data_IF_502289637943
#
_entry.id   IF_502289637943
#
_cell.length_a   1.000
_cell.length_b   1.000
_cell.length_c   1.000
_cell.angle_alpha   90.00
_cell.angle_beta   90.00
_cell.angle_gamma   90.00
#
_symmetry.space_group_name_H-M   'P 1'
#
loop_
_entity.id
_entity.type
_entity.pdbx_description
1 polymer ?
#
# COMPACT_ATOMS: atom_id res chain seq x y z
N UNK A 1 -33.38 -57.23 -9.11
CA UNK A 1 -33.89 -55.91 -8.72
C UNK A 1 -34.94 -55.18 -10.14
N UNK A 2 -35.94 -55.03 -9.51
CA UNK A 2 -37.31 -54.49 -10.48
C UNK A 2 -36.43 -53.78 -11.83
N UNK A 3 -37.21 -53.39 -12.97
CA UNK A 3 -36.59 -52.43 -13.95
C UNK A 3 -36.86 -51.25 -13.87
N UNK A 4 -38.10 -51.17 -12.62
CA UNK A 4 -38.74 -49.78 -12.57
C UNK A 4 -37.54 -48.97 -11.02
N UNK A 5 -36.96 -50.12 -10.24
CA UNK A 5 -35.92 -49.59 -9.36
C UNK A 5 -34.27 -49.04 -10.10
N UNK A 6 -34.30 -49.93 -10.90
CA UNK A 6 -32.62 -49.93 -11.62
C UNK A 6 -33.05 -48.23 -12.52
N UNK A 7 -34.48 -47.86 -13.11
CA UNK A 7 -34.65 -46.58 -13.90
C UNK A 7 -34.62 -45.34 -12.70
N UNK A 8 -34.74 -46.18 -11.79
CA UNK A 8 -34.69 -44.40 -10.24
C UNK A 8 -33.57 -44.60 -9.75
N UNK A 9 -32.19 -45.76 -10.06
CA UNK A 9 -31.00 -45.38 -9.37
C UNK A 9 -30.41 -44.28 -10.62
N UNK A 10 -30.45 -45.26 -11.83
CA UNK A 10 -29.62 -44.53 -12.82
C UNK A 10 -30.27 -42.82 -13.19
N UNK A 11 -31.30 -42.63 -13.08
CA UNK A 11 -32.00 -41.08 -12.76
C UNK A 11 -31.51 -40.32 -11.45
N UNK A 12 -31.45 -40.83 -10.76
CA UNK A 12 -30.94 -40.08 -9.38
C UNK A 12 -29.27 -39.99 -9.37
N UNK A 13 -28.85 -41.10 -10.37
CA UNK A 13 -27.37 -40.92 -10.39
C UNK A 13 -26.80 -40.07 -11.54
N UNK A 14 -27.57 -39.44 -11.86
CA UNK A 14 -27.40 -38.61 -13.58
C UNK A 14 -27.37 -37.53 -12.42
N UNK A 15 -28.71 -37.46 -11.75
CA UNK A 15 -29.11 -35.80 -11.57
C UNK A 15 -27.92 -35.95 -10.67
N UNK A 16 -27.29 -36.25 -9.67
CA UNK A 16 -26.25 -36.17 -8.39
C UNK A 16 -24.76 -35.94 -9.44
N UNK A 17 -24.50 -36.79 -10.21
CA UNK A 17 -23.36 -36.56 -11.22
C UNK A 17 -23.48 -34.86 -11.69
N UNK A 18 -24.55 -34.55 -12.26
CA UNK A 18 -25.02 -32.67 -13.08
C UNK A 18 -24.88 -32.14 -11.72
N UNK A 19 -25.66 -32.41 -10.72
CA UNK A 19 -25.09 -31.42 -10.08
C UNK A 19 -23.69 -30.96 -9.25
N UNK A 20 -23.24 -32.39 -8.93
CA UNK A 20 -21.81 -32.17 -8.14
C UNK A 20 -20.66 -31.54 -9.66
N UNK A 21 -20.73 -32.00 -11.23
CA UNK A 21 -20.44 -30.79 -11.94
C UNK A 21 -20.38 -29.44 -12.19
N UNK A 22 -21.92 -29.26 -11.95
CA UNK A 22 -22.14 -28.18 -11.77
C UNK A 22 -21.62 -27.17 -10.51
N UNK A 23 -21.49 -27.98 -9.56
CA UNK A 23 -21.16 -26.87 -8.33
C UNK A 23 -19.19 -26.84 -8.39
N UNK A 24 -18.70 -28.43 -9.21
CA UNK A 24 -17.53 -27.78 -9.76
C UNK A 24 -16.83 -26.79 -10.73
N UNK A 25 -17.91 -26.66 -11.58
CA UNK A 25 -17.71 -25.29 -12.51
C UNK A 25 -18.00 -23.97 -11.89
N UNK A 26 -19.08 -24.21 -10.70
CA UNK A 26 -19.13 -22.63 -10.26
C UNK A 26 -18.28 -22.62 -9.29
N UNK A 27 -17.53 -23.84 -8.30
CA UNK A 27 -16.04 -23.39 -7.75
C UNK A 27 -14.90 -22.83 -8.33
N UNK A 28 -14.57 -23.56 -9.53
CA UNK A 28 -13.76 -23.06 -10.57
C UNK A 28 -13.68 -21.72 -11.14
N UNK A 29 -15.13 -21.14 -11.37
CA UNK A 29 -15.67 -20.06 -11.82
C UNK A 29 -15.12 -19.14 -10.55
N UNK A 30 -15.51 -19.23 -9.42
CA UNK A 30 -15.05 -18.97 -8.33
C UNK A 30 -13.74 -18.48 -7.94
N UNK A 31 -13.54 -19.71 -8.18
CA UNK A 31 -11.57 -19.24 -8.00
C UNK A 31 -11.19 -18.52 -8.95
N UNK A 32 -11.19 -18.37 -10.25
CA UNK A 32 -10.87 -17.42 -11.46
C UNK A 32 -11.20 -15.98 -11.05
N UNK A 33 -12.44 -16.01 -10.50
CA UNK A 33 -12.45 -14.92 -10.43
C UNK A 33 -12.23 -13.87 -9.11
N UNK A 34 -11.78 -14.84 -8.27
CA UNK A 34 -10.86 -14.11 -7.08
C UNK A 34 -9.58 -14.12 -7.38
N UNK A 35 -9.39 -14.86 -8.00
CA UNK A 35 -7.67 -14.75 -8.47
C UNK A 35 -7.46 -13.24 -9.02
N UNK A 36 -8.34 -12.99 -10.41
CA UNK A 36 -8.56 -11.86 -11.31
C UNK A 36 -8.56 -10.84 -10.74
N UNK A 37 -9.29 -11.20 -9.55
CA UNK A 37 -9.85 -9.66 -8.45
C UNK A 37 -8.46 -9.50 -7.55
N UNK A 38 -7.38 -10.39 -7.10
CA UNK A 38 -6.59 -10.41 -6.87
C UNK A 38 -5.17 -9.46 -7.59
N UNK A 39 -5.29 -10.47 -8.31
CA UNK A 39 -4.04 -9.26 -9.40
C UNK A 39 -4.25 -8.19 -9.77
N UNK A 40 -5.47 -8.41 -10.11
CA UNK A 40 -6.23 -6.82 -10.50
C UNK A 40 -5.89 -5.69 -9.06
N UNK A 41 -5.90 -6.42 -8.23
CA UNK A 41 -5.80 -5.60 -6.70
C UNK A 41 -3.74 -5.11 -5.84
N UNK A 42 -3.45 -6.07 -6.23
CA UNK A 42 -2.19 -6.36 -5.81
C UNK A 42 -0.60 -6.16 -6.51
N UNK A 43 0.38 -6.17 -6.42
CA UNK A 43 1.45 -5.93 -6.76
C UNK A 43 2.14 -7.30 -7.53
N UNK A 44 2.54 -7.47 -8.81
CA UNK A 44 2.74 -9.15 -9.04
C UNK A 44 4.41 -9.53 -8.39
N UNK A 45 5.06 -8.07 -7.84
CA UNK A 45 6.52 -8.41 -7.79
C UNK A 45 6.93 -8.43 -6.03
N UNK A 46 5.65 -7.72 -5.95
CA UNK A 46 5.99 -7.20 -4.12
C UNK A 46 4.96 -8.18 -2.86
N UNK A 47 3.67 -8.42 -3.85
CA UNK A 47 2.64 -9.44 -3.21
C UNK A 47 1.60 -7.98 -2.51
N UNK A 48 2.18 -7.23 -2.14
CA UNK A 48 1.07 -5.76 -2.12
C UNK A 48 0.25 -5.53 -2.91
N UNK A 49 -0.66 -5.00 -2.26
CA UNK A 49 -1.57 -3.99 -2.36
C UNK A 49 -1.31 -3.15 -3.59
N UNK A 50 -1.94 -2.69 -4.74
CA UNK A 50 -1.27 -1.67 -5.80
C UNK A 50 -1.98 -0.22 -5.51
N UNK A 51 -1.47 0.84 -6.47
CA UNK A 51 -2.06 1.99 -6.33
C UNK A 51 -3.79 2.49 -6.67
N UNK A 52 -4.38 1.22 -7.00
CA UNK A 52 -6.14 1.28 -7.33
C UNK A 52 -6.63 1.03 -5.92
N UNK A 53 -5.72 -0.22 -5.19
CA UNK A 53 -6.46 -0.64 -3.72
C UNK A 53 -5.79 0.36 -2.90
N UNK A 54 -4.76 0.99 -2.75
CA UNK A 54 -4.47 1.64 -2.10
C UNK A 54 -5.46 3.23 -1.80
N UNK A 55 -5.71 3.66 -3.14
CA UNK A 55 -6.51 5.03 -3.12
C UNK A 55 -7.99 4.65 -3.14
N UNK A 56 -8.52 3.22 -3.34
CA UNK A 56 -10.09 2.69 -2.54
C UNK A 56 -9.96 2.98 -1.15
N UNK A 57 -9.18 2.40 -0.41
CA UNK A 57 -8.65 2.25 1.41
C UNK A 57 -8.74 4.04 1.61
N UNK A 58 -8.07 4.85 0.86
CA UNK A 58 -7.80 6.11 1.62
C UNK A 58 -9.16 6.70 1.69
N UNK A 59 -10.06 6.36 0.13
CA UNK A 59 -11.22 6.90 -0.04
C UNK A 59 -12.13 6.57 1.44
N UNK A 60 -12.06 5.54 1.41
CA UNK A 60 -13.01 5.08 2.29
C UNK A 60 -12.30 5.43 4.03
N UNK A 61 -11.38 5.08 4.45
CA UNK A 61 -10.77 5.87 5.28
C UNK A 61 -11.14 7.09 5.61
N UNK A 62 -11.29 8.18 5.06
CA UNK A 62 -11.96 9.79 4.64
C UNK A 62 -13.11 9.76 4.32
N UNK A 63 -14.24 8.95 4.00
CA UNK A 63 -15.64 9.03 4.21
C UNK A 63 -15.79 8.60 5.61
N UNK A 64 -15.47 7.41 6.26
CA UNK A 64 -15.70 7.69 7.68
C UNK A 64 -15.28 8.50 9.04
N UNK A 65 -15.02 9.97 8.00
CA UNK A 65 -14.16 11.14 9.14
C UNK A 65 -13.18 10.78 10.05
N UNK A 66 -12.45 9.51 10.39
CA UNK A 66 -11.24 9.42 11.19
C UNK A 66 -10.33 9.91 10.81
N UNK A 67 -9.66 10.12 11.59
CA UNK A 67 -8.00 10.59 11.85
C UNK A 67 -7.34 9.83 11.11
N UNK A 68 -6.31 10.28 9.57
CA UNK A 68 -5.57 9.03 8.73
C UNK A 68 -4.31 10.19 8.51
N UNK A 69 -3.26 9.40 8.20
CA UNK A 69 -2.50 9.63 7.26
C UNK A 69 -1.81 9.13 6.13
N UNK A 70 -1.25 9.74 5.57
CA UNK A 70 -0.34 9.52 4.12
C UNK A 70 1.13 9.08 4.73
N UNK A 71 1.60 8.16 4.37
CA UNK A 71 3.55 7.92 4.21
C UNK A 71 3.92 7.79 2.93
N UNK A 72 4.39 8.53 2.43
CA UNK A 72 5.04 8.07 0.89
C UNK A 72 6.74 7.52 1.04
N UNK A 73 6.99 6.69 0.36
CA UNK A 73 8.32 5.97 0.64
C UNK A 73 8.67 5.63 -0.99
N UNK A 74 10.28 6.44 -1.12
CA UNK A 74 10.56 5.92 -2.66
C UNK A 74 12.76 5.27 -1.86
N UNK A 75 12.65 4.44 -2.74
CA UNK A 75 14.23 3.64 -2.74
C UNK A 75 15.08 4.61 -3.29
N UNK A 76 16.15 5.54 -2.19
CA UNK A 76 17.47 5.81 -2.58
C UNK A 76 18.46 4.64 -3.80
N UNK A 77 18.29 5.37 -4.78
CA UNK A 77 19.41 4.93 -5.68
C UNK A 77 18.94 3.43 -6.53
N UNK A 78 17.60 3.40 -6.55
CA UNK A 78 17.24 1.79 -6.68
C UNK A 78 17.71 1.45 -8.58
N UNK A 79 17.36 2.89 -8.81
CA UNK A 79 18.16 2.93 -10.72
C UNK A 79 19.49 2.16 -10.48
N UNK A 80 20.19 2.68 -9.33
CA UNK A 80 21.89 1.94 -9.68
C UNK A 80 22.27 0.54 -9.62
N UNK A 81 20.89 0.02 -8.62
CA UNK A 81 20.71 -1.40 -8.19
C UNK A 81 20.72 -1.72 -10.04
N UNK A 82 19.41 -1.77 -10.56
CA UNK A 82 19.12 -2.08 -11.93
C UNK A 82 19.69 -1.91 -12.59
N UNK A 83 20.89 -1.09 -13.09
CA UNK A 83 22.20 -0.84 -13.84
C UNK A 83 23.06 -1.66 -13.61
N UNK A 84 23.46 -1.89 -12.06
CA UNK A 84 24.63 -2.65 -11.53
C UNK A 84 24.27 -4.30 -11.29
N UNK A 85 23.01 -4.63 -10.95
CA UNK A 85 22.87 -5.90 -10.88
C UNK A 85 21.58 -6.47 -11.62
N UNK A 86 20.89 -5.88 -12.72
CA UNK A 86 19.78 -6.39 -13.42
C UNK A 86 18.72 -6.19 -12.95
N UNK A 87 17.74 -6.19 -13.62
CA UNK A 87 16.50 -6.12 -12.70
C UNK A 87 15.66 -7.04 -12.09
N UNK A 88 16.27 -8.54 -12.27
CA UNK A 88 15.72 -9.36 -11.17
C UNK A 88 15.95 -9.02 -9.82
N UNK A 89 17.33 -8.94 -9.56
CA UNK A 89 17.82 -8.75 -8.39
C UNK A 89 16.88 -7.10 -8.09
N UNK A 90 16.67 -6.16 -8.97
CA UNK A 90 15.91 -5.23 -8.50
C UNK A 90 14.55 -5.64 -7.97
N UNK A 91 13.87 -7.01 -8.95
CA UNK A 91 12.33 -7.07 -8.13
C UNK A 91 12.62 -8.03 -6.91
N UNK A 92 14.08 -9.03 -6.64
CA UNK A 92 13.85 -9.25 -5.40
C UNK A 92 13.92 -8.42 -3.92
N UNK A 93 15.02 -7.25 -4.43
CA UNK A 93 14.95 -5.79 -3.46
C UNK A 93 13.33 -5.35 -2.96
N UNK A 94 12.70 -4.97 -4.62
CA UNK A 94 11.29 -4.47 -4.29
C UNK A 94 10.48 -5.58 -3.20
N UNK A 95 10.64 -6.73 -3.77
CA UNK A 95 9.66 -8.12 -2.82
C UNK A 95 10.12 -7.95 -1.53
N UNK A 96 11.70 -8.26 -1.39
CA UNK A 96 12.46 -8.13 -0.10
C UNK A 96 11.26 -6.82 1.02
N UNK A 97 11.71 -5.47 0.41
CA UNK A 97 11.22 -4.20 1.04
C UNK A 97 9.59 -4.50 1.16
N UNK A 98 8.94 -5.05 0.00
CA UNK A 98 7.91 -5.31 0.28
C UNK A 98 7.28 -6.09 2.05
N UNK A 99 7.51 -7.29 1.82
CA UNK A 99 8.05 -8.22 3.18
C UNK A 99 8.02 -7.41 4.19
N UNK A 100 8.76 -6.17 4.53
CA UNK A 100 9.36 -5.43 5.47
C UNK A 100 8.30 -4.77 5.97
N UNK A 101 7.27 -3.73 4.72
CA UNK A 101 6.32 -2.97 4.77
C UNK A 101 4.99 -3.73 5.24
N UNK A 102 4.86 -4.91 5.01
CA UNK A 102 3.86 -5.30 5.36
C UNK A 102 4.05 -5.96 6.45
N UNK A 103 5.03 -6.44 7.35
CA UNK A 103 5.39 -6.99 8.74
C UNK A 103 5.14 -5.36 9.66
N UNK A 104 5.11 -4.30 9.48
CA UNK A 104 4.88 -3.36 10.14
C UNK A 104 3.36 -3.62 10.61
N UNK A 105 3.24 -3.21 11.98
CA UNK A 105 2.18 -3.01 12.84
C UNK A 105 0.99 -2.46 12.99
N UNK A 106 0.09 -2.25 13.81
CA UNK A 106 -0.75 -1.10 14.10
C UNK A 106 0.29 -0.15 14.39
N UNK A 107 -0.14 0.96 14.12
CA UNK A 107 -1.26 1.77 13.35
C UNK A 107 -1.72 1.65 11.57
N UNK A 108 -0.61 0.83 11.42
CA UNK A 108 -0.80 1.08 9.89
C UNK A 108 -1.89 -0.37 9.31
N UNK A 109 -2.69 0.66 9.07
CA UNK A 109 -3.47 -0.33 7.61
C UNK A 109 -3.67 -1.48 6.84
N UNK A 110 -2.45 -0.46 5.84
CA UNK A 110 -2.42 -1.22 4.68
C UNK A 110 -0.85 -0.76 4.10
N UNK A 111 -0.13 -1.54 3.65
CA UNK A 111 1.07 -0.87 3.31
C UNK A 111 0.57 -1.51 1.60
N UNK A 112 1.39 -0.30 0.29
CA UNK A 112 0.74 -0.59 -0.72
C UNK A 112 2.13 -0.05 -1.52
N UNK A 113 2.48 -0.93 -2.76
CA UNK A 113 3.56 -0.33 -4.09
C UNK A 113 2.74 0.50 -5.00
N UNK A 114 3.45 2.03 -5.31
CA UNK A 114 2.55 2.62 -5.73
C UNK A 114 2.87 2.49 -7.86
N UNK A 115 4.17 2.42 -6.95
CA UNK A 115 4.66 2.21 -8.87
C UNK A 115 6.18 2.31 -9.02
N UNK A 116 7.21 1.81 -10.03
CA UNK A 116 8.54 1.22 -9.45
C UNK A 116 9.48 1.19 -8.18
N UNK A 117 9.71 2.38 -7.93
CA UNK A 117 10.18 2.49 -6.49
C UNK A 117 8.96 2.98 -5.63
N UNK A 118 8.68 3.66 -5.46
CA UNK A 118 7.86 3.88 -4.47
C UNK A 118 6.59 3.32 -4.05
N UNK A 119 6.60 2.80 -2.84
CA UNK A 119 5.78 2.74 -1.66
C UNK A 119 4.79 3.45 -0.56
N UNK A 120 3.77 3.34 0.00
CA UNK A 120 2.51 4.11 0.73
C UNK A 120 2.38 3.59 1.71
N UNK A 121 1.83 3.94 2.65
CA UNK A 121 1.03 3.84 3.95
C UNK A 121 0.08 4.14 4.75
N UNK A 122 -1.16 3.46 4.52
CA UNK A 122 -2.19 4.67 4.90
C UNK A 122 -1.96 3.93 6.54
N UNK A 123 -2.47 4.78 7.42
CA UNK A 123 -2.05 5.02 8.92
C UNK A 123 -3.29 5.32 9.37
N UNK A 124 -4.01 4.52 10.33
CA UNK A 124 -5.31 5.14 11.28
C UNK A 124 -4.41 5.74 12.44
N UNK A 125 -4.89 6.95 12.41
CA UNK A 125 -4.41 7.46 13.77
C UNK A 125 -4.45 8.76 13.88
N UNK A 126 -3.52 9.93 14.76
CA UNK A 126 -2.99 11.01 14.98
C UNK A 126 -2.09 11.18 14.38
N UNK A 127 -1.60 12.84 14.39
CA UNK A 127 0.54 13.12 14.08
C UNK A 127 1.18 12.22 14.39
N UNK A 128 1.26 11.71 15.79
CA UNK A 128 2.03 11.37 16.43
C UNK A 128 2.46 9.16 15.60
N UNK A 129 0.96 8.99 15.62
CA UNK A 129 0.97 7.35 15.49
C UNK A 129 1.49 7.94 13.51
N UNK A 130 1.21 8.55 12.47
CA UNK A 130 1.56 8.45 11.16
C UNK A 130 3.30 8.81 11.29
N UNK A 131 3.54 9.50 12.24
CA UNK A 131 5.61 10.04 12.45
C UNK A 131 6.04 8.50 12.98
N UNK A 132 5.23 8.39 14.14
CA UNK A 132 6.08 6.75 14.25
C UNK A 132 5.83 5.62 13.12
N UNK A 133 4.94 5.70 12.49
CA UNK A 133 4.72 4.82 11.46
C UNK A 133 5.84 5.12 10.25
N UNK A 134 6.00 6.38 10.04
CA UNK A 134 7.27 6.96 8.56
C UNK A 134 8.53 6.60 9.04
N UNK A 135 8.67 6.71 10.35
CA UNK A 135 10.12 6.29 11.23
C UNK A 135 10.29 4.87 10.87
N UNK A 136 9.27 3.87 11.83
CA UNK A 136 9.45 2.53 11.47
C UNK A 136 9.34 1.80 9.83
N UNK A 137 8.86 2.56 9.34
CA UNK A 137 8.94 1.80 7.66
C UNK A 137 10.51 2.31 6.85
N UNK A 138 11.18 3.56 7.78
CA UNK A 138 12.28 4.09 7.31
C UNK A 138 13.38 3.04 7.99
N UNK A 139 13.26 2.57 9.30
CA UNK A 139 14.44 1.87 9.91
C UNK A 139 14.08 0.84 9.30
N UNK A 140 13.16 0.08 9.12
CA UNK A 140 12.66 -1.68 9.21
C UNK A 140 13.46 -1.51 7.54
N UNK A 141 13.60 -0.63 6.67
CA UNK A 141 14.27 -0.74 5.71
C UNK A 141 15.87 -0.83 5.38
N UNK A 142 16.17 0.17 6.28
CA UNK A 142 17.65 0.12 7.06
C UNK A 142 18.25 -0.44 7.57
N UNK A 143 17.53 -1.62 8.50
CA UNK A 143 17.62 -1.86 9.82
C UNK A 143 19.05 -3.18 9.15
N UNK A 144 19.38 -3.53 8.21
CA UNK A 144 20.04 -4.63 7.78
C UNK A 144 20.69 -4.72 6.26
N UNK A 145 21.42 -4.98 5.51
CA UNK A 145 21.82 -4.77 4.40
C UNK A 145 20.99 -6.50 3.76
N UNK A 146 20.49 -6.26 2.05
CA UNK A 146 19.82 -6.79 1.32
C UNK A 146 20.78 -8.08 1.40
N UNK A 147 20.65 -9.54 1.23
CA UNK A 147 21.66 -10.43 0.86
C UNK A 147 21.48 -10.97 -0.52
N UNK A 148 22.54 -10.87 -1.05
CA UNK A 148 22.07 -11.95 -2.41
C UNK A 148 23.26 -12.87 -2.38
N UNK A 149 22.99 -14.03 -3.25
CA UNK A 149 24.47 -14.82 -3.44
C UNK A 149 25.55 -14.25 -3.91
N UNK A 150 26.13 -13.43 -4.35
CA UNK A 150 26.98 -12.47 -4.83
C UNK A 150 27.63 -11.50 -3.92
N UNK A 151 26.85 -10.99 -2.65
CA UNK A 151 27.19 -10.08 -1.51
C UNK A 151 25.89 -9.20 -0.98
N UNK A 152 26.12 -8.58 -0.53
CA UNK A 152 25.14 -7.38 0.54
C UNK A 152 24.75 -6.14 -0.40
N UNK A 153 23.80 -5.40 -0.69
CA UNK A 153 23.31 -4.26 -0.50
C UNK A 153 23.07 -3.58 0.31
N UNK A 154 23.35 -2.38 0.54
CA UNK A 154 22.57 -1.40 1.30
C UNK A 154 21.64 -0.75 1.08
N UNK A 155 20.55 -0.26 1.42
CA UNK A 155 19.20 0.07 1.42
C UNK A 155 18.79 0.93 2.04
N UNK A 156 18.29 2.25 1.51
CA UNK A 156 17.73 3.32 2.18
C UNK A 156 16.78 3.81 1.50
N UNK A 157 15.82 4.69 2.04
CA UNK A 157 14.90 4.84 1.35
C UNK A 157 14.46 6.85 1.87
N UNK A 158 13.92 7.62 1.23
CA UNK A 158 13.45 8.80 1.40
C UNK A 158 12.24 8.63 1.80
N UNK A 159 11.56 8.96 2.98
CA UNK A 159 10.21 8.87 3.23
C UNK A 159 9.58 10.47 4.06
N UNK A 160 8.03 10.66 3.17
CA UNK A 160 7.57 11.52 3.32
C UNK A 160 6.42 11.62 3.88
N UNK A 161 5.27 12.11 5.14
CA UNK A 161 4.30 12.15 5.98
C UNK A 161 3.67 13.11 5.76
N UNK A 162 1.82 12.86 5.99
CA UNK A 162 0.80 13.70 6.37
C UNK A 162 -0.15 12.94 6.79
N UNK A 163 -0.82 13.87 7.53
CA UNK A 163 -1.78 13.66 8.73
C UNK A 163 -2.95 14.70 7.96
N UNK A 164 -4.48 14.40 8.40
CA UNK A 164 -5.58 14.90 8.41
C UNK A 164 -6.53 14.16 9.41
N UNK A 165 -6.90 15.34 10.42
CA UNK A 165 -7.35 15.06 11.64
C UNK A 165 -8.86 14.72 11.23
N UNK A 166 -9.48 14.00 12.14
CA UNK A 166 -10.52 13.53 11.60
C UNK A 166 -11.73 14.29 11.23
N UNK A 167 -11.46 16.20 11.90
CA UNK A 167 -12.78 16.87 11.47
C UNK A 167 -12.46 17.97 10.23
N UNK A 168 -11.11 17.48 9.84
CA UNK A 168 -10.96 18.30 8.29
C UNK A 168 -11.17 17.39 7.05
N UNK A 169 -11.71 17.97 6.37
CA UNK A 169 -12.21 17.48 4.63
C UNK A 169 -10.93 17.70 3.92
N UNK A 170 -10.03 16.58 3.75
CA UNK A 170 -9.03 16.16 2.82
C UNK A 170 -9.56 15.20 1.55
N UNK A 171 -8.70 15.53 0.87
CA UNK A 171 -8.65 14.34 -0.49
C UNK A 171 -7.60 13.70 -0.30
N UNK A 172 -7.98 12.02 -0.85
CA UNK A 172 -6.71 11.81 -1.39
C UNK A 172 -5.58 11.84 -2.50
N UNK A 173 -5.94 13.34 -3.57
CA UNK A 173 -5.00 13.77 -3.75
C UNK A 173 -4.04 14.87 -3.18
N UNK A 174 -5.02 15.61 -2.69
CA UNK A 174 -3.88 16.37 -1.47
C UNK A 174 -3.30 15.77 -0.51
N UNK A 175 -3.73 14.78 0.28
CA UNK A 175 -2.84 13.66 1.26
C UNK A 175 -1.25 13.07 0.17
N UNK A 176 -2.01 12.45 -0.91
CA UNK A 176 -0.21 12.04 -1.31
C UNK A 176 0.27 13.29 -2.03
N UNK A 177 -0.03 14.27 -2.41
CA UNK A 177 0.75 15.75 -3.40
C UNK A 177 1.53 16.19 -1.48
N UNK A 178 0.78 16.15 -0.31
CA UNK A 178 1.56 17.04 1.16
C UNK A 178 2.51 15.43 1.45
N UNK A 179 2.64 14.54 0.84
CA UNK A 179 3.35 13.38 1.27
C UNK A 179 4.24 13.50 0.49
N UNK A 180 4.42 13.45 -0.80
CA UNK A 180 4.94 14.12 -1.63
C UNK A 180 6.49 15.13 -1.86
N UNK A 181 5.87 15.93 -1.08
CA UNK A 181 6.51 17.37 -1.17
C UNK A 181 7.00 16.95 0.09
N UNK A 182 6.95 16.38 0.96
CA UNK A 182 7.63 16.13 2.13
C UNK A 182 8.93 14.65 1.88
N UNK A 183 8.43 14.02 1.28
CA UNK A 183 9.25 12.89 0.50
C UNK A 183 10.58 13.53 0.01
N UNK A 184 10.17 14.63 -1.26
CA UNK A 184 10.95 15.39 -1.78
C UNK A 184 12.03 16.03 -1.14
N UNK A 185 11.23 16.74 0.22
CA UNK A 185 12.20 17.33 1.05
C UNK A 185 13.57 16.47 2.13
N UNK A 186 13.00 14.97 2.35
CA UNK A 186 13.40 14.32 2.99
C UNK A 186 14.30 13.50 2.00
N UNK A 187 14.48 14.07 0.51
CA UNK A 187 15.82 13.23 -0.33
C UNK A 187 16.89 14.20 -0.65
N UNK A 188 15.72 15.61 -0.62
CA UNK A 188 17.41 16.72 -0.55
C UNK A 188 17.87 17.08 0.45
N UNK A 189 17.20 16.57 1.64
CA UNK A 189 17.90 16.69 2.95
C UNK A 189 19.02 15.90 2.79
N UNK A 190 19.12 14.57 3.00
CA UNK A 190 19.12 13.31 3.27
C UNK A 190 19.11 13.50 4.82
N UNK A 191 17.44 13.50 5.05
CA UNK A 191 17.67 13.64 6.56
C UNK A 191 16.35 11.94 6.86
N UNK A 192 16.38 11.35 5.74
CA UNK A 192 15.26 9.83 5.70
C UNK A 192 13.83 9.99 5.86
N UNK A 193 13.45 10.49 7.04
CA UNK A 193 12.17 10.74 7.40
C UNK A 193 11.73 12.68 6.99
N UNK A 194 10.83 12.85 6.34
CA UNK A 194 10.08 14.36 6.61
C UNK A 194 8.58 14.51 6.50
N UNK A 195 8.09 15.07 7.93
CA UNK A 195 6.50 15.44 7.87
C UNK A 195 6.22 16.94 7.21
N UNK A 196 5.43 16.56 6.44
CA UNK A 196 4.03 18.06 5.82
C UNK A 196 4.21 18.55 6.84
N UNK A 197 4.75 19.88 7.18
CA UNK A 197 4.11 20.93 7.98
C UNK A 197 3.24 22.10 7.02
N UNK A 198 2.52 22.30 7.39
CA UNK A 198 1.25 23.58 6.78
C UNK A 198 1.82 24.76 6.74
N UNK A 199 2.37 25.18 5.54
CA UNK A 199 2.82 26.79 5.33
C UNK A 199 1.89 27.20 6.50
N UNK A 200 2.40 28.04 7.49
CA UNK A 200 1.45 28.99 8.02
C UNK A 200 0.57 29.89 7.64
N UNK A 201 -0.57 29.87 7.53
CA UNK A 201 -1.30 31.15 6.53
C UNK A 201 -0.43 32.15 7.34
N UNK A 202 -0.19 33.41 6.27
CA UNK A 202 0.24 34.63 6.12
C UNK A 202 -0.24 35.32 7.38
N UNK A 203 -0.09 35.86 8.86
CA UNK A 203 -0.79 36.14 9.53
C UNK A 203 -1.29 37.72 9.15
N UNK A 204 -2.54 37.93 8.58
CA UNK A 204 -2.99 38.55 7.97
C UNK A 204 -2.75 40.03 8.99
N UNK A 205 -1.47 40.89 8.34
CA UNK A 205 -1.22 42.20 9.23
C UNK A 205 -2.56 42.79 9.27
N UNK A 206 -3.32 42.83 10.60
CA UNK A 206 -4.59 43.54 10.79
C UNK A 206 -4.25 45.30 10.29
N UNK A 207 -4.65 45.54 9.97
CA UNK A 207 -4.87 47.08 8.84
C UNK A 207 -5.02 47.65 10.36
N UNK A 208 -4.11 48.48 11.07
CA UNK A 208 -4.54 49.35 11.91
C UNK A 208 -5.54 50.52 11.37
N UNK A 209 -7.06 50.82 11.47
CA UNK A 209 -7.50 51.84 10.68
C UNK A 209 -7.20 53.39 12.20
N UNK A 210 -6.45 53.94 11.86
CA UNK A 210 -6.29 54.93 12.90
C UNK A 210 -7.19 55.92 11.84
N UNK A 211 -8.43 55.78 13.10
CA UNK A 211 -9.52 57.18 12.65
C UNK A 211 -9.26 58.36 13.04
N UNK A 212 -8.69 59.25 11.97
CA UNK A 212 -8.51 60.72 12.75
C UNK A 212 -10.14 61.36 12.29
#
# INVERSE_FOLDING_TARGET
MSPILQGIVTTVGGILAGLALAGALLWRQQQALDAARYQASHDEITGLPNRRLFLARLRAALAERTAVGVVLLDLDRFKTVNDSLGHDTGNLLLAHVGRLLAALDAPVEIAARLSGDEFALLVRGDHEDVAGAARAAWQAIGAAPFRLNSGEVSVSGSVGYTHSPAYLSASPRQLLAEADAAMYHAKRSGAGVHGHHPLAAPVGRSRDRHHH
#
